data_IF_768057393860
#
_entry.id   IF_768057393860
#
_cell.length_a   1.000
_cell.length_b   1.000
_cell.length_c   1.000
_cell.angle_alpha   90.00
_cell.angle_beta   90.00
_cell.angle_gamma   90.00
#
_symmetry.space_group_name_H-M   'P 1'
#
loop_
_entity.id
_entity.type
_entity.pdbx_description
1 polymer ?
#
# COMPACT_ATOMS: atom_id res chain seq x y z
N UNK A 1 -2.99 19.84 -13.42
CA UNK A 1 -1.94 19.06 -13.61
C UNK A 1 -2.37 18.08 -13.90
N UNK A 2 -2.32 16.70 -15.49
CA UNK A 2 -2.65 15.87 -15.41
C UNK A 2 -2.02 14.52 -14.89
N UNK A 3 -2.27 13.72 -13.55
CA UNK A 3 -1.79 13.29 -12.83
C UNK A 3 -2.17 11.86 -13.84
N UNK A 4 -2.86 11.51 -14.11
CA UNK A 4 -3.26 10.14 -14.51
C UNK A 4 -2.02 10.35 -16.07
N UNK A 5 -1.60 11.24 -16.86
CA UNK A 5 -0.95 11.18 -17.56
C UNK A 5 0.57 11.38 -17.17
N UNK A 6 0.74 11.38 -15.63
CA UNK A 6 2.41 11.80 -15.42
C UNK A 6 2.33 10.09 -14.49
N UNK A 7 1.24 9.05 -14.11
CA UNK A 7 1.23 8.05 -13.70
C UNK A 7 1.47 7.16 -14.72
N UNK A 8 0.98 7.26 -15.74
CA UNK A 8 1.25 6.07 -17.07
C UNK A 8 2.51 6.46 -17.59
N UNK A 9 3.27 7.68 -17.40
CA UNK A 9 4.76 7.69 -17.99
C UNK A 9 5.56 7.29 -16.81
N UNK A 10 5.35 7.16 -15.68
CA UNK A 10 5.89 7.20 -14.49
C UNK A 10 6.16 5.57 -14.91
N UNK A 11 4.92 4.71 -14.77
CA UNK A 11 4.64 3.30 -15.17
C UNK A 11 5.35 2.87 -16.29
N UNK A 12 5.54 3.23 -17.22
CA UNK A 12 5.71 2.89 -18.38
C UNK A 12 7.42 2.80 -18.37
N UNK A 13 8.13 3.55 -17.38
CA UNK A 13 9.40 3.74 -17.84
C UNK A 13 9.57 2.65 -16.47
N UNK A 14 9.16 2.56 -15.26
CA UNK A 14 9.75 1.15 -14.73
C UNK A 14 9.36 0.35 -15.23
N UNK A 15 8.10 0.38 -15.91
CA UNK A 15 8.64 -1.16 -16.59
C UNK A 15 9.26 -1.59 -17.21
N UNK A 16 9.86 -0.66 -18.42
CA UNK A 16 10.90 -0.83 -19.19
C UNK A 16 12.11 -1.00 -17.94
N UNK A 17 12.80 -0.56 -17.03
CA UNK A 17 13.75 -0.31 -15.95
C UNK A 17 13.59 -2.12 -15.68
N UNK A 18 12.59 -2.33 -15.06
CA UNK A 18 12.15 -3.34 -14.21
C UNK A 18 11.03 -4.87 -14.87
N UNK A 19 11.25 -4.71 -16.27
CA UNK A 19 10.96 -5.69 -17.29
C UNK A 19 9.74 -6.40 -16.26
N UNK A 20 8.54 -5.30 -16.18
CA UNK A 20 7.45 -5.61 -15.54
C UNK A 20 5.93 -4.95 -16.68
N UNK A 21 4.96 -5.56 -16.48
CA UNK A 21 3.51 -5.27 -17.17
C UNK A 21 2.40 -4.27 -16.29
N UNK A 22 3.23 -3.75 -15.56
CA UNK A 22 2.28 -2.90 -14.67
C UNK A 22 1.08 -2.31 -15.39
N UNK A 23 0.14 -1.84 -15.20
CA UNK A 23 -1.28 -1.13 -16.13
C UNK A 23 -1.17 0.31 -14.87
N UNK A 24 -1.52 1.33 -15.26
CA UNK A 24 -1.81 2.53 -14.43
C UNK A 24 -3.46 2.95 -14.83
N UNK A 25 -4.49 3.47 -13.55
CA UNK A 25 -5.31 3.59 -13.49
C UNK A 25 -6.14 4.70 -12.56
N UNK A 26 -6.71 5.88 -12.98
CA UNK A 26 -7.21 6.48 -12.44
C UNK A 26 -8.77 6.04 -12.05
N UNK A 27 -8.89 6.08 -10.63
CA UNK A 27 -10.54 6.20 -10.24
C UNK A 27 -10.66 6.83 -8.75
N UNK A 28 -11.43 7.48 -8.93
CA UNK A 28 -12.01 8.79 -7.75
C UNK A 28 -12.56 8.08 -6.67
N UNK A 29 -13.59 6.72 -6.91
CA UNK A 29 -14.29 5.93 -6.10
C UNK A 29 -13.64 5.05 -5.18
N UNK A 30 -12.47 5.00 -5.56
CA UNK A 30 -11.80 3.82 -4.26
C UNK A 30 -11.53 4.72 -3.01
N UNK A 31 -11.28 4.17 -2.19
CA UNK A 31 -11.59 5.09 -0.56
C UNK A 31 -10.05 5.25 -0.47
N UNK A 32 -9.06 4.50 -1.09
CA UNK A 32 -7.46 4.32 -0.58
C UNK A 32 -6.85 5.76 -1.73
N UNK A 33 -5.34 6.29 -1.23
CA UNK A 33 -4.87 7.42 -2.18
C UNK A 33 -4.35 6.18 -3.32
N UNK A 34 -3.82 5.06 -2.67
CA UNK A 34 -3.23 4.34 -4.17
C UNK A 34 -3.39 2.77 -3.69
N UNK A 35 -3.39 1.52 -4.39
CA UNK A 35 -3.15 0.38 -4.09
C UNK A 35 -3.30 -0.68 -5.23
N UNK A 36 -2.47 -1.63 -5.45
CA UNK A 36 -1.69 -2.56 -6.65
C UNK A 36 -3.21 -3.45 -6.99
N UNK A 37 -3.79 -3.81 -7.67
CA UNK A 37 -4.43 -4.78 -7.74
C UNK A 37 -3.45 -5.97 -8.16
N UNK A 38 -3.43 -6.94 -7.88
CA UNK A 38 -2.43 -8.05 -8.60
C UNK A 38 -3.36 -8.98 -9.33
N UNK A 39 -4.22 -9.24 -9.52
CA UNK A 39 -4.87 -9.80 -10.42
C UNK A 39 -5.34 -9.22 -11.80
N UNK A 40 -4.68 -7.55 -11.45
CA UNK A 40 -5.52 -7.27 -13.07
C UNK A 40 -3.65 -5.94 -13.40
N UNK A 41 -2.90 -7.17 -12.51
CA UNK A 41 -1.59 -6.23 -12.43
C UNK A 41 -1.63 -4.80 -12.78
N UNK A 42 -2.02 -3.83 -11.64
CA UNK A 42 -2.77 -2.35 -11.91
C UNK A 42 -2.42 -1.88 -11.01
N UNK A 43 -1.96 -0.70 -11.09
CA UNK A 43 -1.47 0.20 -9.71
C UNK A 43 -2.87 1.31 -9.64
N UNK A 44 -4.00 1.43 -8.78
CA UNK A 44 -5.49 1.98 -9.20
C UNK A 44 -4.76 3.04 -8.37
N UNK A 45 -5.19 4.48 -8.46
CA UNK A 45 -4.75 6.18 -7.89
C UNK A 45 -6.17 6.64 -7.58
N UNK A 46 -6.72 7.01 -6.34
CA UNK A 46 -7.67 8.55 -6.69
C UNK A 46 -6.59 9.35 -6.40
N UNK A 47 -6.67 10.48 -7.47
CA UNK A 47 -6.18 12.07 -7.96
C UNK A 47 -6.66 12.77 -7.00
N UNK A 48 -7.95 12.75 -6.56
CA UNK A 48 -8.23 13.44 -5.50
C UNK A 48 -7.97 13.32 -4.08
N UNK A 49 -7.75 12.11 -3.69
CA UNK A 49 -6.88 11.89 -2.63
C UNK A 49 -5.59 12.39 -2.38
N UNK A 50 -4.89 11.70 -3.65
CA UNK A 50 -3.46 11.86 -3.62
C UNK A 50 -3.06 13.77 -3.68
N UNK A 51 -4.04 14.47 -4.04
CA UNK A 51 -3.95 15.79 -4.16
C UNK A 51 -4.42 16.56 -3.26
N UNK A 52 -5.13 16.13 -1.92
CA UNK A 52 -5.49 16.35 -0.71
C UNK A 52 -4.29 16.06 0.54
N UNK A 53 -3.97 14.85 0.32
CA UNK A 53 -2.92 14.04 0.64
C UNK A 53 -1.35 15.27 0.42
N UNK A 54 -1.03 15.31 -0.17
CA UNK A 54 0.34 16.30 -0.72
C UNK A 54 -0.17 17.69 -0.23
N UNK A 55 -1.14 18.36 -0.75
CA UNK A 55 -1.64 19.53 0.04
C UNK A 55 -0.91 19.69 1.24
N UNK A 56 -1.92 18.28 2.17
CA UNK A 56 -2.04 18.69 3.62
C UNK A 56 -0.80 18.78 4.18
N UNK A 57 0.20 18.07 3.60
CA UNK A 57 1.83 17.57 3.78
C UNK A 57 2.56 18.43 3.43
N UNK A 58 2.20 19.57 2.46
CA UNK A 58 2.79 20.86 1.85
C UNK A 58 4.03 20.26 1.44
N UNK A 59 3.90 19.00 0.21
CA UNK A 59 4.68 18.49 -0.73
C UNK A 59 4.48 18.90 -2.00
N UNK A 60 5.10 18.25 -2.71
CA UNK A 60 4.41 18.54 -4.07
C UNK A 60 4.09 17.44 -5.15
N UNK A 61 3.04 17.65 -5.49
CA UNK A 61 1.88 16.69 -5.90
C UNK A 61 3.12 15.36 -6.63
N UNK A 62 3.58 15.89 -7.52
CA UNK A 62 4.76 15.19 -8.46
C UNK A 62 5.69 13.96 -7.58
N UNK A 63 6.64 14.75 -6.80
CA UNK A 63 7.33 14.02 -5.48
C UNK A 63 6.88 12.65 -5.40
N UNK A 64 5.17 13.47 -4.23
CA UNK A 64 4.41 12.17 -3.30
C UNK A 64 3.76 11.18 -4.39
N UNK A 65 3.69 11.87 -5.58
CA UNK A 65 2.76 10.64 -6.41
C UNK A 65 3.73 9.59 -6.51
N UNK A 66 4.98 10.36 -7.19
CA UNK A 66 5.98 9.16 -7.79
C UNK A 66 6.33 8.59 -6.16
N UNK A 67 6.37 8.76 -4.83
CA UNK A 67 6.94 7.87 -3.57
C UNK A 67 5.25 7.08 -3.79
N UNK A 68 4.44 7.72 -3.77
CA UNK A 68 3.51 6.78 -3.40
C UNK A 68 3.51 5.72 -4.54
N UNK A 69 3.24 5.84 -5.68
CA UNK A 69 3.67 4.50 -6.79
C UNK A 69 4.72 3.78 -6.56
N UNK A 70 5.66 4.27 -5.99
CA UNK A 70 6.96 3.61 -6.16
C UNK A 70 6.41 2.51 -4.71
N UNK A 71 5.86 2.79 -3.78
CA UNK A 71 5.08 2.06 -2.88
C UNK A 71 4.29 0.86 -3.24
N UNK A 72 3.25 1.03 -4.45
CA UNK A 72 2.50 0.24 -4.56
C UNK A 72 3.23 -0.41 -6.07
N UNK A 73 4.48 -0.52 -6.92
CA UNK A 73 5.11 -1.16 -7.26
C UNK A 73 5.81 -2.05 -6.33
N UNK A 74 6.69 -1.63 -5.33
CA UNK A 74 7.30 -2.06 -4.12
C UNK A 74 6.22 -3.94 -3.65
N UNK A 75 4.54 -3.18 -3.49
CA UNK A 75 3.89 -4.41 -3.61
C UNK A 75 3.94 -5.35 -4.61
N UNK A 76 3.84 -5.19 -5.80
CA UNK A 76 4.12 -5.93 -7.34
C UNK A 76 5.30 -6.61 -7.37
N UNK A 77 6.79 -6.40 -6.41
CA UNK A 77 7.67 -6.24 -6.79
C UNK A 77 8.21 -7.86 -5.36
N UNK A 78 7.43 -7.88 -4.50
CA UNK A 78 7.34 -8.39 -3.29
C UNK A 78 6.80 -10.05 -3.94
N UNK A 79 7.95 -10.95 -3.73
CA UNK A 79 7.55 -12.30 -4.31
C UNK A 79 6.83 -13.00 -3.30
N UNK A 80 7.09 -12.18 -1.91
CA UNK A 80 6.57 -13.18 -0.83
C UNK A 80 5.11 -12.87 -0.52
N UNK A 81 4.80 -11.45 -0.84
CA UNK A 81 2.97 -11.34 -0.81
C UNK A 81 2.39 -12.04 -1.19
N UNK A 82 1.71 -13.44 -2.29
CA UNK A 82 1.43 -14.28 -2.14
C UNK A 82 1.23 -15.08 -1.21
N UNK A 83 2.03 -15.17 -0.48
CA UNK A 83 2.05 -16.53 0.95
C UNK A 83 1.77 -15.50 2.07
N UNK A 84 2.11 -13.84 2.15
CA UNK A 84 1.63 -13.63 3.20
C UNK A 84 0.27 -12.98 2.76
N UNK A 85 -0.49 -12.66 1.87
CA UNK A 85 -2.16 -12.96 0.93
C UNK A 85 -2.75 -14.09 1.74
N UNK A 86 -2.09 -15.22 1.72
CA UNK A 86 -2.77 -16.55 1.63
C UNK A 86 -3.00 -17.05 3.74
N UNK A 87 -1.74 -16.32 3.95
CA UNK A 87 -1.61 -16.58 5.53
C UNK A 87 -2.76 -15.54 5.84
N UNK A 88 -3.15 -14.42 5.53
CA UNK A 88 -4.17 -13.39 5.98
C UNK A 88 -5.54 -14.18 5.59
N UNK A 89 -6.05 -14.29 4.25
CA UNK A 89 -7.50 -14.65 4.38
C UNK A 89 -7.56 -15.99 5.28
N UNK A 90 -6.13 -16.87 5.38
CA UNK A 90 -6.48 -17.64 6.48
C UNK A 90 -6.65 -17.55 7.63
N UNK A 91 -5.85 -16.25 8.27
CA UNK A 91 -6.46 -15.98 10.14
C UNK A 91 -7.35 -15.35 9.48
N UNK A 92 -8.27 -14.47 8.98
CA UNK A 92 -9.46 -13.67 8.72
C UNK A 92 -10.78 -14.65 8.70
N UNK A 93 -10.76 -15.77 7.84
CA UNK A 93 -11.21 -16.88 8.22
C UNK A 93 -11.25 -17.74 9.22
N UNK A 94 -10.63 -18.06 10.08
CA UNK A 94 -10.90 -18.79 11.35
C UNK A 94 -11.33 -17.72 12.48
N UNK A 95 -10.99 -16.28 12.12
CA UNK A 95 -11.74 -15.54 13.42
C UNK A 95 -13.10 -15.11 12.99
N UNK A 96 -13.00 -15.38 11.28
CA UNK A 96 -14.85 -15.10 11.10
C UNK A 96 -15.84 -16.71 11.19
N UNK A 97 -14.93 -17.83 11.13
CA UNK A 97 -15.74 -19.18 11.34
C UNK A 97 -15.87 -19.55 12.43
N UNK A 98 -14.66 -19.80 13.53
CA UNK A 98 -14.52 -19.56 15.25
C UNK A 98 -14.67 -18.62 16.07
N UNK A 99 -14.72 -17.80 15.74
CA UNK A 99 -14.64 -16.39 16.75
C UNK A 99 -13.80 -15.88 17.07
N UNK A 100 -13.82 -14.77 18.23
CA UNK A 100 -12.59 -14.16 18.18
C UNK A 100 -11.53 -15.15 18.62
N UNK A 101 -10.13 -15.07 18.74
CA UNK A 101 -8.75 -15.46 19.16
C UNK A 101 -7.85 -14.52 19.25
N UNK A 102 -7.33 -13.87 20.39
CA UNK A 102 -6.44 -12.61 20.83
C UNK A 102 -4.77 -13.18 19.61
N UNK A 103 -4.42 -14.62 19.89
CA UNK A 103 -3.55 -14.43 19.25
C UNK A 103 -3.29 -15.08 17.62
N UNK A 104 -4.58 -15.16 17.16
CA UNK A 104 -4.86 -15.31 15.74
C UNK A 104 -5.09 -13.87 15.04
N UNK A 105 -5.94 -13.01 15.69
CA UNK A 105 -5.62 -11.35 15.19
C UNK A 105 -4.18 -10.84 15.67
N UNK A 106 -3.73 -11.22 16.48
CA UNK A 106 -2.42 -10.72 16.33
C UNK A 106 -1.37 -11.25 15.10
N UNK A 107 -1.44 -12.69 15.32
CA UNK A 107 -0.41 -13.02 13.69
C UNK A 107 -1.49 -12.46 12.62
N UNK A 108 -2.89 -12.19 11.96
CA UNK A 108 -3.12 -11.19 11.21
C UNK A 108 -2.81 -9.95 11.25
N UNK A 109 -2.59 -8.72 11.98
CA UNK A 109 -1.95 -7.79 12.05
C UNK A 109 -0.72 -7.72 12.01
N UNK A 110 0.50 -8.96 12.41
CA UNK A 110 1.21 -8.77 11.53
C UNK A 110 1.95 -8.99 10.49
N UNK A 111 0.83 -10.13 9.71
CA UNK A 111 1.32 -10.09 8.32
C UNK A 111 1.02 -9.07 7.59
N UNK A 112 -0.04 -8.40 8.15
CA UNK A 112 -0.68 -7.10 7.27
C UNK A 112 0.56 -6.45 7.56
N UNK A 113 1.59 -5.57 8.63
CA UNK A 113 2.13 -5.09 8.56
C UNK A 113 3.30 -5.62 8.00
N UNK A 114 3.89 -6.87 7.54
CA UNK A 114 4.86 -7.59 7.17
C UNK A 114 4.94 -7.22 5.68
N UNK A 115 3.86 -7.05 4.92
CA UNK A 115 3.30 -6.60 3.70
C UNK A 115 3.61 -4.93 3.39
N UNK A 116 3.32 -4.55 4.13
CA UNK A 116 3.55 -3.03 4.11
C UNK A 116 4.97 -2.57 3.96
N UNK A 117 5.77 -3.16 4.89
CA UNK A 117 7.24 -3.30 5.47
C UNK A 117 8.19 -3.46 4.11
N UNK A 118 7.88 -4.78 3.28
CA UNK A 118 8.06 -5.43 2.54
C UNK A 118 7.80 -3.95 0.72
N UNK A 119 7.06 -3.89 1.13
CA UNK A 119 6.65 -2.80 0.01
C UNK A 119 7.27 -1.74 -0.22
N UNK A 120 7.45 -0.95 1.20
CA UNK A 120 8.44 0.12 1.31
C UNK A 120 9.75 -0.35 1.43
N UNK A 121 10.17 -1.37 1.43
CA UNK A 121 11.65 -1.73 1.24
C UNK A 121 11.58 -1.71 -0.39
N UNK A 122 11.12 -2.61 -0.96
CA UNK A 122 11.42 -2.55 -2.16
C UNK A 122 11.31 -1.12 -2.66
N UNK A 123 10.17 -0.32 -2.56
CA UNK A 123 10.33 0.99 -2.83
C UNK A 123 11.33 1.74 -3.02
N UNK A 124 12.17 2.03 -1.53
CA UNK A 124 13.66 2.20 -1.20
C UNK A 124 14.17 1.60 -2.48
N UNK A 125 14.34 0.83 -3.51
CA UNK A 125 15.34 0.44 -4.53
C UNK A 125 14.90 1.10 -5.48
N UNK A 126 13.81 1.81 -5.81
CA UNK A 126 12.80 2.20 -6.80
C UNK A 126 13.33 3.64 -7.07
N UNK A 127 12.75 4.62 -5.78
CA UNK A 127 13.22 5.67 -5.51
C UNK A 127 14.70 6.41 -5.55
N UNK A 128 14.80 7.14 -6.22
CA UNK A 128 15.99 7.95 -6.99
C UNK A 128 16.54 8.64 -5.04
N UNK A 129 17.86 8.52 -5.74
CA UNK A 129 18.46 9.20 -4.08
C UNK A 129 17.75 10.74 -3.49
N UNK A 130 17.65 11.81 -4.62
CA UNK A 130 17.49 13.07 -4.38
C UNK A 130 15.77 13.36 -3.57
N UNK A 131 15.12 12.19 -3.39
CA UNK A 131 14.28 11.84 -2.99
C UNK A 131 14.01 10.93 -1.61
N UNK A 132 15.45 10.75 -1.10
CA UNK A 132 15.62 9.92 0.05
C UNK A 132 14.99 10.78 1.46
N UNK A 133 14.90 11.51 1.37
CA UNK A 133 14.51 12.75 2.75
C UNK A 133 13.44 12.59 2.50
N UNK A 134 12.59 12.71 2.03
CA UNK A 134 11.15 12.99 1.70
C UNK A 134 10.63 11.30 1.48
N UNK A 135 11.07 10.23 1.36
CA UNK A 135 10.70 8.82 0.97
C UNK A 135 10.59 8.37 2.40
N UNK A 136 11.94 9.02 3.28
CA UNK A 136 12.02 8.08 4.74
C UNK A 136 10.88 8.88 5.56
N UNK A 137 10.44 10.21 5.22
CA UNK A 137 9.45 10.85 6.16
C UNK A 137 8.30 10.00 6.22
N UNK A 138 8.01 10.18 4.09
CA UNK A 138 6.48 9.25 4.41
C UNK A 138 6.24 7.82 4.41
N UNK A 139 7.58 7.46 4.47
CA UNK A 139 7.97 5.56 4.91
C UNK A 139 7.18 5.55 6.16
N UNK A 140 8.18 6.34 6.99
CA UNK A 140 8.00 6.41 8.65
C UNK A 140 6.76 6.87 8.96
N UNK A 141 5.77 8.06 8.36
CA UNK A 141 4.69 8.13 8.78
C UNK A 141 3.50 7.33 8.33
N UNK A 142 3.58 6.72 7.34
CA UNK A 142 2.92 5.66 6.49
C UNK A 142 3.01 4.15 7.69
N UNK A 143 4.09 3.86 7.54
CA UNK A 143 4.11 2.61 8.43
C UNK A 143 3.16 3.12 10.09
N UNK A 144 3.59 3.73 10.46
CA UNK A 144 2.95 4.31 11.62
C UNK A 144 1.96 4.42 11.51
N UNK A 145 1.03 4.97 10.64
CA UNK A 145 -0.47 5.10 10.07
C UNK A 145 -0.75 3.77 10.53
N UNK A 146 -0.14 2.59 9.06
CA UNK A 146 -0.82 1.19 8.83
C UNK A 146 -0.85 0.55 10.70
N UNK A 147 0.39 0.78 11.26
CA UNK A 147 0.11 -0.22 12.43
C UNK A 147 -0.89 0.66 13.42
N UNK A 148 -1.35 1.45 13.44
CA UNK A 148 -2.35 2.11 14.78
C UNK A 148 -3.61 2.27 13.69
N UNK A 149 -3.73 1.68 12.44
CA UNK A 149 -5.11 1.31 11.94
C UNK A 149 -5.32 -0.06 12.00
N UNK A 150 -4.02 -1.05 11.37
CA UNK A 150 -4.15 -2.72 12.08
C UNK A 150 -4.48 -3.03 13.32
N UNK A 151 -4.16 -1.74 14.43
CA UNK A 151 -4.73 -2.27 16.00
C UNK A 151 -6.03 -2.03 16.48
N UNK A 152 -6.70 -0.94 15.58
CA UNK A 152 -8.12 -0.14 15.20
C UNK A 152 -8.72 -1.33 15.10
N UNK A 153 -8.51 -1.88 13.63
CA UNK A 153 -9.17 -3.36 13.01
C UNK A 153 -9.29 -4.37 13.90
N UNK A 154 -8.21 -4.51 14.47
CA UNK A 154 -8.41 -5.56 15.53
C UNK A 154 -8.85 -5.47 16.68
N UNK A 155 -9.32 -4.80 17.15
CA UNK A 155 -10.20 -3.96 17.99
C UNK A 155 -11.98 -4.04 17.70
N UNK A 156 -11.90 -3.04 16.45
CA UNK A 156 -13.26 -3.86 15.93
C UNK A 156 -13.61 -4.94 15.50
N UNK A 157 -12.88 -6.03 15.06
CA UNK A 157 -12.72 -7.16 15.13
C UNK A 157 -13.28 -7.78 16.62
N UNK A 158 -12.70 -7.52 17.83
CA UNK A 158 -12.68 -8.24 18.46
C UNK A 158 -14.20 -7.75 19.17
N UNK A 159 -14.72 -6.57 18.81
CA UNK A 159 -16.36 -6.16 19.26
C UNK A 159 -16.92 -7.19 18.75
N UNK A 160 -17.12 -7.16 17.29
CA UNK A 160 -17.52 -7.66 16.25
C UNK A 160 -17.84 -9.00 16.24
N UNK A 161 -17.12 -10.09 16.91
CA UNK A 161 -16.95 -11.18 17.06
C UNK A 161 -17.09 -11.96 17.95
N UNK A 162 -17.09 -10.91 19.31
CA UNK A 162 -17.42 -11.54 20.68
C UNK A 162 -18.27 -11.18 21.12
N UNK A 163 -19.82 -10.88 20.18
CA UNK A 163 -21.17 -11.01 20.54
C UNK A 163 -21.67 -12.29 19.77
#
# INVERSE_FOLDING_TARGET
MDLANFGNELISKINAELRMKLKFRSDSTIEHTAFYVSSEECIEVNEGLLEEEARAKNINLKDYTYIIISHEIGHALDKQLPKIDTKIQRFERILKTQGYKEEIANRLMMCKLEAEQNAWNHAENIVTPKFNLLFNQIKSESLKKSKENFKLEKQLLKLKLKR
#
